data_IF_272236685004
#
_entry.id   IF_272236685004
#
_cell.length_a   1.000
_cell.length_b   1.000
_cell.length_c   1.000
_cell.angle_alpha   90.00
_cell.angle_beta   90.00
_cell.angle_gamma   90.00
#
_symmetry.space_group_name_H-M   'P 1'
#
loop_
_entity.id
_entity.type
_entity.pdbx_description
1 polymer ?
#
# COMPACT_ATOMS: atom_id res chain seq x y z
N UNK A 1 -3.00 16.94 13.10
CA UNK A 1 -1.80 17.94 13.63
C UNK A 1 -2.08 18.74 14.90
N UNK A 2 -1.50 19.86 15.14
CA UNK A 2 -2.23 20.73 16.37
C UNK A 2 -3.10 21.93 16.35
N UNK A 3 -3.58 21.89 15.42
CA UNK A 3 -5.30 21.95 15.27
C UNK A 3 -5.77 20.77 15.33
N UNK A 4 -5.59 19.75 15.46
CA UNK A 4 -7.11 18.53 15.54
C UNK A 4 -6.79 17.83 14.85
N UNK A 5 -7.94 16.72 14.52
CA UNK A 5 -7.91 15.78 14.11
C UNK A 5 -8.08 15.68 12.36
N UNK A 6 -6.80 15.26 11.31
CA UNK A 6 -7.35 15.32 10.00
C UNK A 6 -7.61 14.30 9.52
N UNK A 7 -7.43 14.50 8.03
CA UNK A 7 -7.97 12.97 6.93
C UNK A 7 -6.73 12.62 6.59
N UNK A 8 -6.52 11.32 6.75
CA UNK A 8 -5.52 11.16 6.52
C UNK A 8 -5.31 10.57 5.03
N UNK A 9 -6.70 11.25 4.13
CA UNK A 9 -6.87 11.25 2.66
C UNK A 9 -6.65 12.30 2.13
N UNK A 10 -7.42 13.55 2.67
CA UNK A 10 -7.09 14.42 1.61
C UNK A 10 -6.73 16.08 2.42
N UNK A 11 -6.11 16.02 3.71
CA UNK A 11 -5.49 16.81 4.51
C UNK A 11 -3.50 16.85 4.43
N UNK A 12 -3.34 15.44 3.70
CA UNK A 12 -1.75 15.24 3.89
C UNK A 12 -1.68 14.98 2.28
N UNK A 13 -0.18 15.92 1.75
CA UNK A 13 -0.13 15.88 0.79
C UNK A 13 0.22 15.37 -0.07
N UNK A 14 -0.03 14.94 -1.19
CA UNK A 14 1.04 13.32 -2.00
C UNK A 14 2.32 13.56 -2.42
N UNK A 15 2.58 14.76 -2.51
CA UNK A 15 4.41 14.81 -2.42
C UNK A 15 4.71 15.37 -1.72
N UNK A 16 6.23 14.53 -0.49
CA UNK A 16 6.77 15.36 0.34
C UNK A 16 7.91 16.42 -0.71
N UNK A 17 8.33 15.34 -1.63
CA UNK A 17 9.39 16.35 -2.71
C UNK A 17 8.94 15.81 -4.09
N UNK A 18 8.36 16.39 -4.95
CA UNK A 18 7.52 15.94 -6.11
C UNK A 18 9.26 15.91 -6.68
N UNK A 19 10.24 16.75 -7.15
CA UNK A 19 11.30 16.54 -7.74
C UNK A 19 12.29 15.30 -7.42
N UNK A 20 12.25 14.77 -6.36
CA UNK A 20 13.20 13.95 -6.02
C UNK A 20 11.61 12.39 -5.98
N UNK A 21 10.43 12.63 -6.39
CA UNK A 21 9.54 11.59 -6.48
C UNK A 21 9.64 11.14 -5.20
N UNK A 22 9.72 11.92 -4.01
CA UNK A 22 9.26 11.39 -2.27
C UNK A 22 7.58 11.75 -2.42
N UNK A 23 6.94 10.64 -2.25
CA UNK A 23 5.63 10.73 -1.95
C UNK A 23 5.44 10.46 -0.42
N UNK A 24 3.94 10.90 0.06
CA UNK A 24 3.70 10.49 1.36
C UNK A 24 3.46 9.66 1.45
N UNK A 25 2.99 8.31 2.18
CA UNK A 25 2.78 6.84 2.48
C UNK A 25 1.85 7.15 3.68
N UNK A 26 0.60 6.87 3.49
CA UNK A 26 -0.13 6.73 5.06
C UNK A 26 0.09 5.20 5.42
N UNK A 27 0.52 4.39 6.63
CA UNK A 27 0.68 3.08 6.83
C UNK A 27 -0.70 2.64 7.72
N UNK A 28 -1.59 2.01 6.76
CA UNK A 28 -2.96 1.23 7.22
C UNK A 28 -2.12 0.16 8.03
N UNK A 29 -1.46 -0.95 7.43
CA UNK A 29 -1.08 -2.07 8.18
C UNK A 29 0.07 -2.11 8.11
N UNK A 30 0.91 -2.47 9.27
CA UNK A 30 1.84 -2.64 9.42
C UNK A 30 2.52 -3.88 9.09
N UNK A 31 4.15 -3.96 8.87
CA UNK A 31 4.44 -5.64 8.34
C UNK A 31 4.17 -6.69 9.40
N UNK A 32 4.48 -7.61 9.14
CA UNK A 32 3.59 -8.99 9.93
C UNK A 32 2.64 -8.87 10.89
N UNK A 33 1.40 -8.09 10.47
CA UNK A 33 0.37 -8.14 10.86
C UNK A 33 -0.57 -8.07 10.15
N UNK A 34 -2.16 -8.98 10.70
CA UNK A 34 -3.23 -9.61 10.24
C UNK A 34 -4.32 -8.75 9.54
N UNK A 35 -4.16 -7.75 10.93
CA UNK A 35 -5.77 -6.90 10.70
C UNK A 35 -5.73 -6.23 9.36
N UNK A 36 -7.06 -6.25 8.54
CA UNK A 36 -6.95 -5.56 7.14
C UNK A 36 -7.68 -4.16 7.98
N UNK A 37 -6.35 -3.47 7.35
CA UNK A 37 -7.11 -1.62 8.31
C UNK A 37 -6.82 -1.25 6.99
N UNK A 38 -7.88 0.00 6.79
CA UNK A 38 -8.00 1.14 5.12
C UNK A 38 -8.43 2.20 5.64
N UNK A 39 -8.13 3.13 5.20
CA UNK A 39 -8.76 4.65 5.26
C UNK A 39 -10.36 4.23 4.40
N UNK A 40 -10.85 4.82 5.79
CA UNK A 40 -12.61 4.66 5.29
C UNK A 40 -13.08 5.87 5.01
N UNK A 41 -13.38 5.50 3.52
CA UNK A 41 -13.75 7.04 2.31
C UNK A 41 -15.22 7.33 2.61
N UNK A 42 -16.36 6.49 3.69
CA UNK A 42 -17.34 7.21 4.12
C UNK A 42 -17.51 8.03 5.28
N UNK A 43 -16.26 7.67 6.19
CA UNK A 43 -16.65 8.49 6.95
C UNK A 43 -15.85 9.78 7.13
N UNK A 44 -16.44 11.21 8.25
CA UNK A 44 -15.69 12.27 8.92
C UNK A 44 -14.61 11.67 8.76
N UNK A 45 -13.57 13.11 7.81
CA UNK A 45 -11.48 12.71 7.91
C UNK A 45 -11.43 11.15 7.91
N UNK A 46 -11.59 10.62 7.46
CA UNK A 46 -11.49 9.30 6.83
C UNK A 46 -10.93 8.64 7.40
N UNK A 47 -11.11 8.10 8.82
CA UNK A 47 -9.82 7.53 9.92
C UNK A 47 -9.81 5.93 9.43
N UNK A 48 -8.89 5.46 9.66
CA UNK A 48 -8.40 4.33 9.42
C UNK A 48 -9.07 3.30 10.31
N UNK A 49 -10.05 2.37 9.62
CA UNK A 49 -10.60 1.54 10.29
C UNK A 49 -10.07 -0.37 9.62
N UNK A 50 -10.61 -0.84 10.35
CA UNK A 50 -10.69 -2.46 10.16
C UNK A 50 -12.02 -2.62 9.39
N UNK A 51 -11.48 -3.23 8.39
CA UNK A 51 -12.25 -3.80 7.25
C UNK A 51 -13.37 -4.79 7.84
N UNK A 52 -14.79 -4.88 7.37
CA UNK A 52 -15.50 -5.81 7.80
C UNK A 52 -15.81 -6.53 6.63
N UNK A 53 -16.20 -8.19 6.69
CA UNK A 53 -16.84 -8.89 5.96
C UNK A 53 -17.86 -9.63 6.09
N UNK A 54 -18.86 -10.07 5.85
CA UNK A 54 -20.33 -10.36 6.02
C UNK A 54 -20.32 -10.75 7.85
N UNK A 55 -20.24 -9.21 8.13
CA UNK A 55 -20.56 -8.56 9.44
C UNK A 55 -19.15 -9.14 10.86
N UNK A 56 -18.02 -9.44 10.14
CA UNK A 56 -16.95 -9.65 11.12
C UNK A 56 -15.62 -9.11 10.84
N UNK A 57 -14.74 -8.98 11.43
CA UNK A 57 -13.74 -7.86 11.43
C UNK A 57 -12.78 -8.69 10.26
N UNK A 58 -12.23 -8.33 9.35
CA UNK A 58 -11.25 -8.68 8.23
C UNK A 58 -9.97 -9.19 8.75
N UNK A 59 -9.69 -10.27 8.50
CA UNK A 59 -7.85 -10.55 8.93
C UNK A 59 -7.54 -11.25 7.64
N UNK A 60 -6.55 -11.35 7.06
CA UNK A 60 -5.74 -11.59 6.22
C UNK A 60 -5.50 -13.40 6.43
N UNK A 61 -5.43 -14.21 6.16
CA UNK A 61 -4.26 -15.48 6.63
C UNK A 61 -2.96 -15.49 6.15
N UNK A 62 -2.11 -16.24 7.07
CA UNK A 62 -1.11 -16.49 6.74
C UNK A 62 -0.60 -17.03 5.57
N UNK A 63 -0.08 -16.75 4.69
CA UNK A 63 0.33 -17.34 3.35
C UNK A 63 1.51 -17.94 3.51
N UNK A 64 2.06 -19.22 3.68
CA UNK A 64 3.50 -19.65 4.02
C UNK A 64 4.16 -19.85 2.69
N UNK A 65 5.34 -19.23 2.97
CA UNK A 65 6.26 -18.93 5.09
C UNK A 65 5.40 -17.74 4.87
N UNK A 66 5.00 -16.86 4.77
CA UNK A 66 4.67 -15.63 5.26
C UNK A 66 3.60 -15.76 6.23
N UNK A 67 3.92 -14.35 7.25
CA UNK A 67 2.88 -14.22 8.08
C UNK A 67 2.40 -12.93 7.74
N UNK A 68 0.89 -12.72 7.68
CA UNK A 68 -0.20 -11.62 7.52
C UNK A 68 1.15 -11.01 6.46
N UNK A 69 0.83 -9.21 6.68
CA UNK A 69 1.42 -8.67 5.24
C UNK A 69 3.39 -8.58 5.52
N UNK A 70 3.73 -8.49 4.14
CA UNK A 70 5.20 -8.58 4.11
C UNK A 70 5.81 -7.77 4.22
N UNK A 71 5.39 -6.38 4.00
CA UNK A 71 5.20 -5.30 3.93
C UNK A 71 4.49 -4.14 4.53
N UNK A 72 5.04 -3.42 5.13
CA UNK A 72 4.02 -1.83 5.88
C UNK A 72 3.41 -1.78 4.54
N UNK A 73 2.54 -1.78 4.69
CA UNK A 73 1.07 -1.35 3.64
C UNK A 73 -0.01 -0.18 4.35
N UNK A 74 -0.27 0.46 3.21
CA UNK A 74 -1.02 1.81 3.18
C UNK A 74 -1.38 2.33 2.09
N UNK A 75 -1.70 3.56 1.80
CA UNK A 75 -2.70 4.47 0.60
C UNK A 75 -1.46 5.63 0.46
N UNK A 76 -1.44 5.92 -0.31
CA UNK A 76 -1.09 7.28 -1.04
C UNK A 76 -1.95 8.39 -1.02
N UNK A 77 -2.28 9.20 -0.04
CA UNK A 77 -3.06 10.27 0.10
C UNK A 77 -3.25 11.13 -1.00
N UNK A 78 -4.61 11.59 -1.16
CA UNK A 78 -5.18 12.62 -2.46
C UNK A 78 -5.02 11.67 -3.80
N UNK A 79 -4.62 10.92 -4.12
CA UNK A 79 -4.94 9.34 -5.08
C UNK A 79 -6.16 8.86 -4.96
N UNK A 80 -7.04 8.25 -6.09
CA UNK A 80 -8.33 7.48 -5.76
C UNK A 80 -7.83 7.14 -7.47
N UNK A 81 -8.45 5.81 -7.59
CA UNK A 81 -8.60 4.75 -8.71
C UNK A 81 -9.92 5.06 -9.39
N UNK A 82 -10.35 5.93 -9.98
CA UNK A 82 -11.64 6.20 -10.59
C UNK A 82 -12.45 4.94 -11.57
N UNK A 83 -13.15 4.21 -10.77
CA UNK A 83 -13.68 3.39 -11.31
C UNK A 83 -14.71 3.53 -12.96
N UNK A 84 -14.65 5.37 -12.62
CA UNK A 84 -15.56 5.90 -14.29
C UNK A 84 -14.39 5.42 -15.62
N UNK A 85 -12.93 5.45 -14.99
CA UNK A 85 -12.28 5.40 -15.83
C UNK A 85 -11.52 3.81 -16.26
N UNK A 86 -11.56 3.26 -17.20
CA UNK A 86 -10.87 2.29 -18.01
C UNK A 86 -9.50 2.10 -18.00
N UNK A 87 -8.49 1.96 -17.58
CA UNK A 87 -6.86 2.26 -17.76
C UNK A 87 -7.16 1.51 -18.98
N UNK A 88 -5.75 1.80 -19.40
CA UNK A 88 -4.89 1.32 -20.42
C UNK A 88 -4.58 0.23 -20.75
N UNK A 89 -3.36 -0.06 -19.48
CA UNK A 89 -3.11 -1.61 -19.37
C UNK A 89 -3.38 -2.23 -18.77
N UNK A 90 -4.29 -2.42 -17.57
CA UNK A 90 -5.09 -3.70 -17.43
C UNK A 90 -6.27 -4.18 -17.68
N UNK A 91 -6.60 -2.86 -18.84
CA UNK A 91 -8.73 -3.11 -19.40
C UNK A 91 -9.56 -3.49 -18.44
N UNK A 92 -8.94 -2.54 -17.13
CA UNK A 92 -10.27 -2.88 -16.07
C UNK A 92 -10.31 -1.47 -15.59
N UNK A 93 -11.52 -1.23 -14.78
CA UNK A 93 -11.76 -0.33 -14.08
C UNK A 93 -11.37 0.23 -12.43
N UNK A 94 -10.90 0.97 -12.37
CA UNK A 94 -10.42 1.59 -11.13
C UNK A 94 -11.12 0.69 -9.95
N UNK A 95 -10.58 0.30 -8.73
CA UNK A 95 -11.68 -0.14 -7.51
C UNK A 95 -11.88 1.02 -6.65
N UNK A 96 -12.25 2.42 -6.72
CA UNK A 96 -12.63 3.56 -6.08
C UNK A 96 -12.13 3.44 -5.08
N UNK A 97 -10.73 3.16 -4.79
CA UNK A 97 -10.26 3.45 -3.15
C UNK A 97 -8.82 3.95 -3.75
N UNK A 98 -8.04 4.59 -2.66
CA UNK A 98 -6.50 5.29 -3.37
C UNK A 98 -5.51 4.20 -3.11
N UNK A 99 -4.31 4.74 -4.08
CA UNK A 99 -3.59 4.10 -4.92
C UNK A 99 -2.79 3.34 -3.69
N UNK A 100 -2.46 1.75 -3.65
CA UNK A 100 -1.99 1.38 -2.72
C UNK A 100 -0.55 1.09 -2.58
N UNK A 101 0.57 0.90 -1.70
CA UNK A 101 1.89 1.30 -1.71
C UNK A 101 2.54 0.15 -0.65
N UNK A 102 3.19 -0.44 -1.07
CA UNK A 102 3.89 -1.27 -0.61
C UNK A 102 5.44 -1.02 0.04
N UNK A 103 5.60 -0.35 1.42
CA UNK A 103 7.25 0.06 1.67
C UNK A 103 7.86 -1.21 1.77
N UNK A 104 9.01 -1.67 1.02
CA UNK A 104 10.01 -2.49 1.47
C UNK A 104 10.96 -2.24 2.72
N UNK A 105 10.90 -1.11 2.85
CA UNK A 105 12.51 -0.64 4.19
C UNK A 105 12.57 -1.57 4.94
N UNK A 106 13.72 -1.62 6.08
CA UNK A 106 13.40 -2.79 6.87
C UNK A 106 12.60 -2.35 8.19
N UNK A 107 12.30 -0.78 8.36
CA UNK A 107 11.50 -0.86 9.68
C UNK A 107 10.22 -0.95 9.46
N UNK A 108 9.52 -1.89 10.69
CA UNK A 108 7.96 -1.56 11.21
C UNK A 108 7.73 -0.84 11.20
N UNK A 109 6.66 -0.37 10.54
CA UNK A 109 5.53 0.92 10.97
C UNK A 109 4.75 1.07 12.36
N UNK A 110 4.28 1.86 12.22
CA UNK A 110 3.15 1.92 13.34
C UNK A 110 1.99 2.24 12.19
N UNK A 111 0.46 2.19 12.59
CA UNK A 111 -0.81 2.44 12.03
C UNK A 111 -1.02 3.21 12.24
N UNK A 112 -1.10 4.72 10.74
CA UNK A 112 -1.44 5.76 10.87
C UNK A 112 -0.17 6.77 10.38
N UNK A 113 1.34 6.29 10.65
CA UNK A 113 2.46 6.93 10.38
C UNK A 113 2.60 7.13 9.13
N UNK A 114 2.89 8.34 8.77
CA UNK A 114 3.17 9.01 7.70
C UNK A 114 4.41 9.04 7.68
N UNK A 115 4.77 8.50 6.43
CA UNK A 115 6.19 7.77 5.48
C UNK A 115 6.17 8.57 4.24
N UNK A 116 7.70 9.47 4.61
CA UNK A 116 8.19 9.92 3.42
C UNK A 116 9.11 8.73 2.18
N UNK A 117 7.74 8.43 1.34
CA UNK A 117 8.59 7.01 0.42
C UNK A 117 9.00 7.53 -0.96
N UNK A 118 10.53 6.53 -1.40
CA UNK A 118 10.65 6.59 -2.69
C UNK A 118 9.98 5.69 -3.09
N UNK A 119 9.12 5.96 -4.49
CA UNK A 119 8.86 5.53 -5.71
C UNK A 119 9.97 4.47 -5.95
N UNK A 120 10.02 3.61 -6.33
CA UNK A 120 10.59 2.48 -7.33
C UNK A 120 10.15 1.39 -8.34
N UNK A 121 8.62 1.83 -8.23
CA UNK A 121 7.91 0.78 -9.52
C UNK A 121 6.30 0.67 -8.94
N UNK A 122 5.88 -0.16 -10.15
CA UNK A 122 4.52 -0.27 -9.53
C UNK A 122 4.18 -1.75 -10.22
N UNK A 123 3.40 -2.42 -9.32
CA UNK A 123 2.40 -4.08 -9.87
C UNK A 123 1.37 -3.68 -10.32
N UNK A 124 1.16 -4.01 -11.56
CA UNK A 124 -0.66 -4.11 -12.06
C UNK A 124 -1.05 -5.47 -11.51
N UNK A 125 -2.41 -5.18 -10.50
CA UNK A 125 -2.95 -6.43 -10.17
C UNK A 125 -4.49 -5.73 -10.77
N UNK A 126 -5.01 -7.03 -10.92
CA UNK A 126 -6.57 -7.21 -11.16
C UNK A 126 -7.15 -7.92 -10.71
N UNK A 127 -8.33 -7.44 -9.29
CA UNK A 127 -8.82 -7.90 -7.86
C UNK A 127 -10.09 -8.01 -8.67
N UNK A 128 -10.54 -8.97 -8.57
CA UNK A 128 -12.10 -9.15 -8.35
C UNK A 128 -12.94 -8.97 -10.16
N UNK A 129 -11.73 -8.25 -10.63
CA UNK A 129 -11.99 -8.10 -12.57
C UNK A 129 -12.10 -5.96 -12.22
N UNK A 130 -11.20 -5.60 -11.19
CA UNK A 130 -10.58 -4.12 -10.72
C UNK A 130 -9.40 -4.14 -11.32
N UNK A 131 -9.08 -2.88 -11.61
CA UNK A 131 -7.50 -2.53 -11.54
C UNK A 131 -7.19 -1.47 -10.35
N UNK A 132 -6.40 -2.64 -9.40
CA UNK A 132 -5.54 -2.54 -8.54
C UNK A 132 -4.30 -2.11 -8.24
N UNK A 133 -3.64 -0.88 -8.74
CA UNK A 133 -2.15 -0.67 -8.45
C UNK A 133 -1.34 -0.74 -7.12
N UNK A 134 -0.58 -1.37 -7.24
CA UNK A 134 0.39 -1.40 -6.11
C UNK A 134 1.54 -0.76 -6.15
N UNK A 135 1.91 0.30 -5.69
CA UNK A 135 3.39 0.98 -5.35
C UNK A 135 4.25 -0.07 -4.86
N UNK A 136 5.78 -0.07 -5.22
CA UNK A 136 6.38 -0.81 -4.49
C UNK A 136 7.51 0.82 -4.30
N UNK A 137 7.61 1.08 -2.57
CA UNK A 137 8.43 1.91 -2.20
C UNK A 137 9.31 1.80 -1.11
N UNK A 138 10.15 2.82 -0.95
CA UNK A 138 11.07 2.80 0.25
C UNK A 138 11.11 4.11 0.82
N UNK A 139 10.92 3.46 2.35
CA UNK A 139 11.03 5.10 3.40
C UNK A 139 12.41 5.88 2.74
N UNK A 140 12.45 7.07 2.83
CA UNK A 140 13.82 7.98 2.01
C UNK A 140 14.54 7.59 3.32
N UNK A 141 14.11 7.65 4.80
CA UNK A 141 15.37 7.19 5.57
C UNK A 141 15.61 5.73 5.88
N UNK A 142 15.50 4.72 5.30
CA UNK A 142 15.99 3.74 5.50
C UNK A 142 17.57 3.91 4.46
N UNK A 143 18.24 2.89 5.34
CA UNK A 143 19.52 2.19 5.03
C UNK A 143 19.96 2.37 3.74
N UNK A 144 19.04 1.69 2.81
CA UNK A 144 19.91 1.40 1.61
C UNK A 144 18.79 1.66 0.66
N UNK A 145 17.66 3.09 0.97
CA UNK A 145 16.78 4.12 0.17
C UNK A 145 17.65 4.41 -0.91
N UNK A 146 18.83 5.01 -0.49
CA UNK A 146 20.22 5.91 -1.51
C UNK A 146 20.36 4.94 -2.65
N UNK A 147 20.79 3.17 -2.33
CA UNK A 147 20.86 1.95 -3.63
C UNK A 147 19.64 2.04 -4.28
N UNK A 148 18.64 2.31 -3.89
CA UNK A 148 17.43 1.92 -4.39
C UNK A 148 16.79 2.96 -5.43
N UNK A 149 16.97 2.75 -7.01
CA UNK A 149 16.39 3.50 -7.89
C UNK A 149 15.03 3.23 -8.69
N UNK A 150 15.27 2.04 -8.57
CA UNK A 150 13.93 1.25 -9.21
C UNK A 150 13.43 -0.19 -9.35
N UNK A 151 12.73 -0.75 -9.61
CA UNK A 151 12.83 -2.38 -9.10
C UNK A 151 13.84 -3.29 -9.46
N UNK A 152 14.54 -2.73 -10.46
CA UNK A 152 15.97 -3.90 -10.51
C UNK A 152 16.75 -3.52 -9.67
N UNK A 153 17.34 -2.37 -8.93
CA UNK A 153 17.83 -2.33 -8.02
C UNK A 153 17.25 -3.20 -6.63
N UNK A 154 15.73 -3.27 -6.25
CA UNK A 154 15.01 -3.94 -5.58
C UNK A 154 15.39 -5.93 -5.76
N UNK A 155 15.52 -6.35 -7.26
CA UNK A 155 16.04 -7.48 -7.27
C UNK A 155 17.43 -8.12 -7.27
N UNK A 156 17.95 -6.74 -7.26
CA UNK A 156 19.89 -6.82 -7.45
C UNK A 156 20.17 -6.84 -5.74
N UNK A 157 19.54 -6.35 -4.67
CA UNK A 157 19.48 -5.87 -3.36
C UNK A 157 18.92 -7.05 -2.56
N UNK A 158 17.65 -7.24 -2.94
CA UNK A 158 16.84 -7.85 -2.47
C UNK A 158 16.01 -9.11 -3.03
N UNK A 159 16.78 -10.18 -3.25
CA UNK A 159 16.85 -11.02 -4.73
C UNK A 159 15.69 -12.04 -3.88
N UNK A 160 14.42 -12.19 -5.14
CA UNK A 160 13.22 -12.64 -4.96
C UNK A 160 12.02 -12.30 -4.24
N UNK A 161 12.68 -10.90 -3.20
CA UNK A 161 10.70 -9.69 -3.18
C UNK A 161 10.33 -9.82 -3.79
N UNK A 162 10.49 -9.18 -4.85
CA UNK A 162 9.58 -9.01 -6.10
C UNK A 162 8.68 -10.47 -6.35
N UNK A 163 9.17 -11.28 -6.57
CA UNK A 163 8.55 -12.75 -6.80
C UNK A 163 7.66 -13.24 -5.52
N UNK A 164 8.09 -12.60 -4.15
CA UNK A 164 7.40 -13.33 -2.97
C UNK A 164 6.26 -12.30 -2.88
N UNK A 165 6.56 -11.07 -3.39
CA UNK A 165 5.57 -9.67 -3.68
C UNK A 165 4.02 -10.23 -4.31
N UNK A 166 4.66 -10.71 -5.59
CA UNK A 166 3.79 -11.49 -6.98
C UNK A 166 3.02 -12.46 -6.26
N UNK A 167 3.55 -13.34 -5.76
CA UNK A 167 3.26 -14.59 -5.05
C UNK A 167 2.27 -15.07 -3.90
N UNK A 168 2.56 -13.60 -3.21
CA UNK A 168 1.42 -12.92 -1.65
C UNK A 168 0.21 -12.53 -2.68
N UNK A 169 0.13 -11.61 -2.95
CA UNK A 169 -1.36 -10.78 -4.20
C UNK A 169 -1.88 -12.24 -4.68
N UNK A 170 -1.02 -13.25 -5.21
CA UNK A 170 -1.94 -14.17 -6.05
C UNK A 170 -2.62 -15.07 -4.91
N UNK A 171 -2.26 -14.97 -4.07
CA UNK A 171 -1.81 -16.45 -2.91
C UNK A 171 -3.09 -15.51 -1.39
N UNK A 172 -3.32 -14.63 -1.10
CA UNK A 172 -3.73 -14.26 0.09
C UNK A 172 -4.72 -14.40 0.27
N UNK A 173 -5.25 -14.39 -0.85
CA UNK A 173 -7.44 -14.51 -0.74
C UNK A 173 -7.82 -16.07 -0.89
N UNK A 174 -6.78 -16.74 -1.25
CA UNK A 174 -7.25 -18.13 -1.26
C UNK A 174 -7.74 -18.80 -0.19
N UNK A 175 -7.75 -18.71 0.81
CA UNK A 175 -8.01 -19.24 2.26
C UNK A 175 -9.65 -18.61 2.60
N UNK A 176 -10.26 -17.74 1.94
CA UNK A 176 -11.42 -16.91 2.05
C UNK A 176 -12.29 -17.33 1.47
N UNK A 177 -11.97 -18.33 0.48
CA UNK A 177 -12.63 -19.39 -0.72
C UNK A 177 -13.26 -18.06 -1.65
#
# INVERSE_FOLDING_TARGET
DESGPISPLHDIPLWADRARRVAHMVVEVPRWTNAKMEISLGEPLNPIRQDTKKGAMRFVSNVFPHRGYIWNYGALPQTWEDPRHVDAATQARGDNDPIDVIEIGQRVAARGDVLRVKILGTLALIDEGETDWKLVAVDERDPDAERLSDVADVEALFPGLLRATVEWFRLYKVPDG
#
